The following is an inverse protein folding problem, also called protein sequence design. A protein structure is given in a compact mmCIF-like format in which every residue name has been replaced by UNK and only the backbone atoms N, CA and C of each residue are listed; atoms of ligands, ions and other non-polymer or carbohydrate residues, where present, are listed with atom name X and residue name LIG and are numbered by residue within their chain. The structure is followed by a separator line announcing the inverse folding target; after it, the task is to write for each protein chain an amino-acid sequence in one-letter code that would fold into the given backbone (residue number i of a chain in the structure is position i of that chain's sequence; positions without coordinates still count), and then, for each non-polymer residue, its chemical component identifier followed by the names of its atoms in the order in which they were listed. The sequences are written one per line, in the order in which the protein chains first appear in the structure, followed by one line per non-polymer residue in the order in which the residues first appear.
data_IF_869281046093
#
_entry.id   IF_869281046093
#
_cell.length_a   1.000
_cell.length_b   1.000
_cell.length_c   1.000
_cell.angle_alpha   90.00
_cell.angle_beta   90.00
_cell.angle_gamma   90.00
#
_symmetry.space_group_name_H-M   'P 1'
#
loop_
_entity.id
_entity.type
_entity.pdbx_description
1 polymer ?
#
# COMPACT_ATOMS: atom_id res chain seq x y z
N UNK A 1 -10.57 -28.02 -5.26
CA UNK A 1 -10.66 -26.75 -5.72
C UNK A 1 -9.44 -26.06 -7.13
N UNK A 2 -9.87 -25.39 -7.95
CA UNK A 2 -8.78 -25.02 -8.89
C UNK A 2 -7.55 -24.36 -8.09
N UNK A 3 -6.42 -24.53 -9.11
CA UNK A 3 -5.23 -24.00 -8.30
C UNK A 3 -5.14 -22.49 -8.66
N UNK A 4 -5.91 -22.03 -9.05
CA UNK A 4 -5.84 -20.47 -9.46
C UNK A 4 -6.92 -19.98 -9.88
N UNK A 5 -8.12 -20.59 -8.58
CA UNK A 5 -9.34 -19.46 -8.31
C UNK A 5 -9.19 -18.67 -7.65
N UNK A 6 -9.95 -17.58 -8.03
CA UNK A 6 -9.73 -16.01 -7.39
C UNK A 6 -11.14 -15.52 -7.43
N UNK A 7 -12.28 -15.18 -5.97
CA UNK A 7 -13.21 -14.67 -6.33
C UNK A 7 -13.18 -12.82 -6.64
N UNK A 8 -12.16 -12.06 -6.45
CA UNK A 8 -12.12 -10.90 -6.96
C UNK A 8 -12.34 -10.49 -8.42
N UNK A 9 -12.62 -11.83 -9.69
CA UNK A 9 -12.60 -11.07 -10.93
C UNK A 9 -14.33 -11.41 -11.23
N UNK A 10 -14.99 -11.73 -10.22
CA UNK A 10 -16.72 -12.05 -10.25
C UNK A 10 -17.45 -10.73 -9.15
N UNK A 11 -16.62 -10.70 -8.39
CA UNK A 11 -17.45 -9.50 -7.48
C UNK A 11 -16.45 -8.33 -6.77
N UNK A 12 -15.31 -7.90 -7.23
CA UNK A 12 -15.07 -6.91 -6.99
C UNK A 12 -14.48 -5.68 -7.83
N UNK A 13 -14.77 -4.48 -7.74
CA UNK A 13 -14.34 -3.54 -8.23
C UNK A 13 -13.36 -2.61 -8.06
N UNK A 14 -12.10 -2.42 -8.78
CA UNK A 14 -10.82 -1.37 -8.05
C UNK A 14 -10.46 -0.17 -9.21
N UNK A 15 -10.15 0.78 -8.28
CA UNK A 15 -10.23 2.46 -8.90
C UNK A 15 -9.04 3.01 -8.24
N UNK A 16 -7.75 3.07 -9.86
CA UNK A 16 -6.57 3.81 -8.91
C UNK A 16 -6.90 5.19 -8.51
N UNK A 17 -5.95 5.96 -8.41
CA UNK A 17 -5.54 7.62 -7.71
C UNK A 17 -6.33 8.34 -8.65
N UNK A 18 -5.94 7.95 -10.15
CA UNK A 18 -6.22 8.33 -11.49
C UNK A 18 -7.17 8.36 -12.11
N UNK A 19 -8.35 7.64 -11.52
CA UNK A 19 -9.14 6.47 -11.70
C UNK A 19 -9.25 5.62 -12.86
N UNK A 20 -8.33 5.21 -13.12
CA UNK A 20 -8.32 4.06 -14.14
C UNK A 20 -8.95 2.80 -13.39
N UNK A 21 -9.99 2.55 -13.75
CA UNK A 21 -10.19 0.70 -13.41
C UNK A 21 -9.79 -0.61 -13.82
N UNK A 22 -8.84 -0.93 -12.68
CA UNK A 22 -8.27 -2.14 -12.96
C UNK A 22 -8.49 -3.74 -12.18
N UNK A 23 -8.09 -4.68 -12.69
CA UNK A 23 -8.32 -5.56 -11.95
C UNK A 23 -8.08 -6.36 -10.94
N UNK A 24 -7.15 -5.74 -10.10
CA UNK A 24 -6.97 -5.70 -8.56
C UNK A 24 -5.92 -5.12 -8.26
N UNK A 25 -5.54 -4.39 -6.43
CA UNK A 25 -4.12 -3.85 -6.26
C UNK A 25 -3.01 -4.64 -6.73
N UNK A 26 -3.09 -6.16 -6.43
CA UNK A 26 -1.73 -6.82 -6.77
C UNK A 26 -1.61 -6.96 -8.45
N UNK A 27 -2.49 -6.58 -8.95
CA UNK A 27 -2.04 -6.90 -10.31
C UNK A 27 -0.87 -5.56 -11.12
N UNK A 28 -0.85 -4.79 -10.24
CA UNK A 28 0.02 -3.15 -10.63
C UNK A 28 1.42 -3.97 -11.01
N UNK A 29 1.90 -5.19 -10.28
CA UNK A 29 3.42 -5.82 -10.72
C UNK A 29 3.29 -6.40 -11.94
N UNK A 30 2.19 -6.31 -12.64
CA UNK A 30 2.33 -7.10 -13.98
C UNK A 30 2.42 -6.54 -15.14
N UNK A 31 2.74 -6.98 -16.27
CA UNK A 31 2.73 -6.26 -17.83
C UNK A 31 1.02 -4.98 -17.66
N UNK A 32 0.79 -4.13 -18.12
CA UNK A 32 -0.36 -3.74 -18.02
C UNK A 32 -0.85 -2.97 -16.98
N UNK A 33 0.09 -3.41 -15.67
CA UNK A 33 -0.66 -2.91 -14.18
C UNK A 33 -1.92 -3.40 -14.13
N UNK A 34 -2.69 -4.36 -14.75
CA UNK A 34 -4.02 -5.07 -14.62
C UNK A 34 -4.73 -3.71 -14.94
N UNK A 35 -5.06 -2.67 -15.91
CA UNK A 35 -5.73 -1.40 -15.96
C UNK A 35 -6.74 -2.40 -16.94
N UNK A 36 -8.16 -1.76 -17.01
CA UNK A 36 -8.71 -2.47 -17.92
C UNK A 36 -9.02 -1.27 -19.13
N UNK A 37 -9.46 -2.17 -20.52
CA UNK A 37 -9.11 -1.50 -21.85
C UNK A 37 -10.38 -1.60 -22.30
N UNK A 38 -11.65 -0.80 -22.73
CA UNK A 38 -12.28 -0.48 -24.20
C UNK A 38 -12.01 -1.25 -25.22
N UNK A 39 -12.47 -1.33 -26.12
CA UNK A 39 -12.33 -1.84 -27.82
C UNK A 39 -11.40 -0.90 -28.48
N UNK A 40 -12.15 0.71 -28.00
CA UNK A 40 -10.86 1.97 -28.49
C UNK A 40 -9.73 2.19 -28.32
N UNK A 41 -9.32 1.08 -27.08
CA UNK A 41 -7.98 1.26 -26.68
C UNK A 41 -7.97 2.17 -25.53
N UNK A 42 -8.68 2.97 -24.90
CA UNK A 42 -9.06 3.73 -24.12
C UNK A 42 -9.29 2.90 -22.35
N UNK A 43 -8.24 3.35 -21.56
CA UNK A 43 -8.79 2.93 -20.30
C UNK A 43 -10.09 3.30 -19.68
N UNK A 44 -10.55 2.33 -19.02
CA UNK A 44 -12.01 2.39 -18.06
C UNK A 44 -11.70 3.61 -17.39
N UNK A 45 -12.36 4.44 -16.84
CA UNK A 45 -11.89 5.61 -15.99
C UNK A 45 -13.41 5.84 -15.35
N UNK A 46 -13.33 5.92 -13.83
CA UNK A 46 -14.57 6.48 -13.13
C UNK A 46 -15.00 7.47 -13.27
N UNK A 47 -14.48 8.38 -14.33
CA UNK A 47 -14.58 9.87 -14.67
C UNK A 47 -15.81 9.77 -15.83
N UNK A 48 -15.70 8.78 -16.82
CA UNK A 48 -16.51 8.59 -17.51
C UNK A 48 -18.18 7.65 -17.36
N UNK A 49 -17.65 6.82 -16.50
CA UNK A 49 -19.54 6.36 -15.59
C UNK A 49 -18.89 4.78 -16.63
N UNK A 50 -19.77 3.58 -16.07
CA UNK A 50 -19.53 2.59 -17.03
C UNK A 50 -18.84 1.85 -15.94
N UNK A 51 -18.83 2.02 -14.67
CA UNK A 51 -18.54 1.04 -13.91
C UNK A 51 -18.75 -0.44 -13.96
N UNK A 52 -20.57 -0.89 -14.42
CA UNK A 52 -20.88 -1.94 -14.73
C UNK A 52 -19.96 -2.89 -15.98
N UNK A 53 -19.78 -1.90 -17.16
CA UNK A 53 -19.51 -2.29 -18.27
C UNK A 53 -17.80 -3.23 -18.05
N UNK A 54 -16.93 -2.20 -17.41
CA UNK A 54 -15.64 -2.41 -17.21
C UNK A 54 -15.50 -3.73 -16.55
N UNK A 55 -16.21 -4.24 -15.56
CA UNK A 55 -16.33 -5.76 -15.06
C UNK A 55 -16.33 -6.76 -16.49
N UNK A 56 -17.04 -6.43 -17.40
CA UNK A 56 -16.80 -7.37 -18.82
C UNK A 56 -16.13 -7.09 -19.74
N UNK A 57 -15.00 -5.97 -19.32
CA UNK A 57 -13.56 -5.63 -20.32
C UNK A 57 -13.12 -6.90 -20.75
N UNK A 58 -12.17 -6.79 -21.90
CA UNK A 58 -11.36 -8.21 -22.42
C UNK A 58 -10.73 -8.94 -21.71
N UNK A 59 -10.09 -7.99 -20.85
CA UNK A 59 -8.96 -8.65 -19.95
C UNK A 59 -9.48 -9.50 -18.90
N UNK A 60 -10.59 -8.93 -17.72
CA UNK A 60 -12.03 -9.55 -16.71
C UNK A 60 -12.04 -11.09 -17.85
N UNK A 61 -12.97 -10.88 -18.71
CA UNK A 61 -13.27 -11.94 -19.32
C UNK A 61 -11.91 -12.94 -19.81
N UNK A 62 -10.71 -12.42 -20.23
CA UNK A 62 -9.58 -13.68 -20.13
C UNK A 62 -9.41 -14.13 -18.96
N UNK A 63 -9.15 -13.26 -17.61
CA UNK A 63 -9.09 -13.57 -16.24
C UNK A 63 -9.82 -14.78 -16.04
N UNK A 64 -11.22 -14.68 -16.32
CA UNK A 64 -11.93 -15.76 -15.44
C UNK A 64 -11.84 -16.95 -16.35
N UNK A 65 -11.97 -16.72 -17.96
CA UNK A 65 -11.73 -17.70 -18.60
C UNK A 65 -10.11 -18.77 -18.33
N UNK A 66 -9.27 -17.94 -17.72
CA UNK A 66 -7.62 -18.66 -17.36
C UNK A 66 -8.10 -19.76 -16.35
N UNK A 67 -8.45 -18.96 -15.34
CA UNK A 67 -9.10 -19.65 -13.75
C UNK A 67 -9.91 -20.63 -14.02
N UNK A 68 -10.70 -20.75 -14.78
CA UNK A 68 -11.97 -21.61 -15.19
C UNK A 68 -11.15 -23.05 -15.72
N UNK A 69 -10.41 -22.90 -16.30
CA UNK A 69 -9.36 -23.54 -17.43
C UNK A 69 -7.79 -24.12 -16.60
N UNK A 70 -8.30 -23.52 -15.26
CA UNK A 70 -6.84 -23.85 -14.59
C UNK A 70 -5.46 -23.16 -14.90
N UNK A 71 -5.73 -21.98 -15.58
CA UNK A 71 -4.55 -21.30 -16.12
C UNK A 71 -4.75 -19.68 -15.38
N UNK A 72 -2.99 -19.73 -14.63
CA UNK A 72 -2.36 -18.31 -14.01
C UNK A 72 -3.12 -17.63 -15.09
N UNK A 73 -3.60 -16.22 -14.54
CA UNK A 73 -3.65 -15.17 -15.74
C UNK A 73 -2.30 -14.27 -15.38
N UNK A 74 -1.90 -13.70 -16.46
CA UNK A 74 -0.90 -12.54 -16.53
C UNK A 74 -0.66 -11.82 -15.76
N UNK A 75 -2.00 -10.83 -15.11
CA UNK A 75 -2.43 -9.77 -14.40
C UNK A 75 -2.14 -10.44 -13.14
N UNK A 76 -2.37 -11.97 -12.77
CA UNK A 76 -2.47 -12.46 -11.28
C UNK A 76 -0.62 -13.08 -10.69
N UNK A 77 -0.10 -12.92 -11.96
CA UNK A 77 1.53 -13.06 -11.56
C UNK A 77 1.95 -13.17 -10.25
N UNK A 78 1.96 -12.00 -9.53
CA UNK A 78 2.63 -11.75 -8.08
C UNK A 78 1.63 -12.72 -6.99
N UNK A 79 0.36 -13.17 -7.30
CA UNK A 79 0.05 -13.94 -6.40
C UNK A 79 0.24 -15.63 -6.35
N UNK A 80 0.65 -15.97 -8.04
CA UNK A 80 1.68 -16.91 -8.32
C UNK A 80 3.06 -17.12 -7.90
N UNK A 81 3.63 -15.91 -7.82
CA UNK A 81 4.89 -16.32 -7.66
C UNK A 81 5.15 -16.03 -5.93
N UNK A 82 4.38 -15.65 -5.18
CA UNK A 82 4.10 -15.39 -4.09
C UNK A 82 4.02 -17.03 -3.17
N UNK A 83 2.92 -17.40 -3.74
CA UNK A 83 2.68 -18.98 -3.16
C UNK A 83 3.37 -19.99 -3.59
N UNK A 84 4.40 -19.89 -4.81
CA UNK A 84 5.50 -20.97 -5.14
C UNK A 84 6.82 -20.42 -4.75
N UNK A 85 6.20 -19.37 -3.91
CA UNK A 85 8.03 -18.94 -3.05
C UNK A 85 6.99 -19.66 -1.47
N UNK A 86 5.87 -20.34 -0.87
CA UNK A 86 5.39 -20.96 0.21
C UNK A 86 4.73 -19.33 1.03
N UNK A 87 4.76 -18.36 0.36
CA UNK A 87 3.98 -17.27 0.92
C UNK A 87 2.42 -17.57 1.07
N UNK A 88 1.77 -16.48 2.09
CA UNK A 88 0.23 -16.55 1.74
C UNK A 88 0.09 -15.14 0.83
N UNK A 89 -0.37 -15.09 -0.29
CA UNK A 89 -1.27 -14.63 -1.15
C UNK A 89 -2.04 -13.72 -0.81
N UNK A 90 -2.72 -12.60 -1.35
CA UNK A 90 -3.38 -12.30 -1.60
C UNK A 90 -4.90 -12.82 -2.04
N UNK A 91 -4.71 -13.29 -3.12
CA UNK A 91 -5.53 -14.76 -3.72
C UNK A 91 -6.14 -15.33 -2.29
N UNK A 92 -5.36 -16.27 -1.57
CA UNK A 92 -5.65 -17.03 -0.34
C UNK A 92 -6.15 -16.04 0.43
N UNK A 93 -6.17 -14.79 0.68
CA UNK A 93 -6.67 -14.03 1.88
C UNK A 93 -7.94 -13.86 0.99
N UNK A 94 -8.87 -13.04 -0.33
CA UNK A 94 -9.66 -13.32 -0.56
C UNK A 94 -10.50 -14.54 -0.70
N UNK A 95 -9.72 -15.32 -0.68
CA UNK A 95 -10.66 -17.01 -1.01
C UNK A 95 -11.02 -17.26 0.60
N UNK A 96 -10.30 -17.17 1.69
CA UNK A 96 -10.91 -17.40 3.02
C UNK A 96 -11.80 -16.34 3.27
N UNK A 97 -11.94 -15.48 2.92
CA UNK A 97 -12.96 -14.14 2.89
C UNK A 97 -14.24 -13.93 2.39
N UNK A 98 -14.31 -14.72 1.27
CA UNK A 98 -15.73 -14.85 0.61
C UNK A 98 -15.90 -16.38 -0.11
N UNK A 99 -15.23 -17.11 0.78
CA UNK A 99 -16.00 -18.64 0.53
C UNK A 99 -16.88 -19.16 0.74
N UNK A 100 -17.77 -17.84 1.88
CA UNK A 100 -19.20 -17.68 2.16
C UNK A 100 -20.06 -17.04 1.38
N UNK A 101 -19.99 -16.51 -0.12
CA UNK A 101 -20.27 -15.64 -0.65
C UNK A 101 -20.52 -16.13 -1.59
N UNK A 102 -19.15 -16.95 -2.56
CA UNK A 102 -19.16 -17.28 -3.79
C UNK A 102 -17.76 -18.35 -3.63
N UNK A 103 -18.51 -19.22 -4.44
CA UNK A 103 -17.16 -20.65 -4.87
C UNK A 103 -17.10 -20.69 -6.27
N UNK A 104 -16.45 -21.37 -6.89
CA UNK A 104 -15.37 -21.73 -7.96
C UNK A 104 -16.85 -22.54 -8.80
N UNK A 105 -17.40 -23.81 -8.47
CA UNK A 105 -18.57 -24.09 -9.09
C UNK A 105 -19.83 -22.92 -9.52
N UNK A 106 -20.05 -21.93 -8.57
CA UNK A 106 -20.96 -21.04 -8.72
C UNK A 106 -20.47 -20.51 -9.70
N UNK A 107 -19.61 -19.72 -9.55
CA UNK A 107 -18.30 -18.67 -10.73
C UNK A 107 -18.32 -19.36 -12.23
N UNK A 108 -18.69 -20.53 -11.81
CA UNK A 108 -17.89 -21.08 -13.53
C UNK A 108 -19.17 -21.10 -14.45
N UNK A 109 -20.64 -21.82 -13.16
CA UNK A 109 -21.35 -21.97 -13.74
C UNK A 109 -21.98 -20.83 -14.35
N UNK A 110 -21.90 -19.68 -13.57
CA UNK A 110 -22.42 -18.23 -14.24
C UNK A 110 -21.51 -17.25 -15.28
N UNK A 111 -20.57 -18.07 -15.67
CA UNK A 111 -19.33 -17.41 -16.61
C UNK A 111 -20.16 -17.80 -17.69
N UNK A 112 -20.37 -17.39 -19.22
CA UNK A 112 -20.27 -17.56 -20.37
C UNK A 112 -19.48 -17.71 -20.73
N UNK A 113 -19.33 -18.74 -22.49
CA UNK A 113 -18.35 -18.88 -22.67
C UNK A 113 -17.14 -17.66 -23.30
N UNK A 114 -17.70 -16.87 -23.46
CA UNK A 114 -16.71 -15.64 -23.64
C UNK A 114 -16.17 -14.84 -22.57
N UNK A 115 -16.61 -15.52 -21.24
CA UNK A 115 -16.13 -15.44 -19.99
C UNK A 115 -16.88 -13.81 -19.34
N UNK A 116 -17.62 -13.33 -19.75
CA UNK A 116 -18.86 -12.19 -19.54
C UNK A 116 -19.43 -13.09 -18.54
N UNK A 117 -19.98 -12.12 -17.64
CA UNK A 117 -21.27 -12.43 -16.27
C UNK A 117 -21.86 -11.24 -16.18
N UNK A 118 -23.20 -11.61 -15.74
CA UNK A 118 -24.54 -10.73 -15.72
C UNK A 118 -23.65 -10.64 -13.93
N UNK A 119 -24.04 -8.87 -14.09
CA UNK A 119 -23.84 -8.23 -12.98
C UNK A 119 -24.41 -8.25 -11.96
N UNK A 120 -25.78 -8.57 -12.11
CA UNK A 120 -27.05 -8.60 -11.11
C UNK A 120 -26.53 -10.46 -10.24
N UNK A 121 -26.20 -11.67 -11.29
CA UNK A 121 -25.97 -12.71 -10.42
C UNK A 121 -24.76 -12.42 -9.64
N UNK A 122 -23.83 -11.69 -10.32
CA UNK A 122 -22.72 -11.98 -9.73
C UNK A 122 -22.41 -9.99 -8.83
N UNK A 123 -23.01 -9.64 -8.28
CA UNK A 123 -23.14 -8.29 -7.81
C UNK A 123 -21.37 -7.33 -7.08
N UNK A 124 -21.42 -6.59 -7.11
CA UNK A 124 -20.26 -5.61 -6.31
C UNK A 124 -20.34 -6.11 -4.95
N UNK A 125 -19.38 -6.92 -4.09
CA UNK A 125 -19.39 -6.90 -2.80
C UNK A 125 -18.12 -6.78 -2.33
N UNK A 126 -16.57 -5.92 -2.95
CA UNK A 126 -15.89 -5.87 -2.41
C UNK A 126 -15.33 -4.63 -3.62
N UNK A 127 -15.19 -3.38 -2.74
CA UNK A 127 -14.71 -2.16 -3.46
C UNK A 127 -13.17 -1.86 -3.36
N UNK A 128 -12.38 -1.43 -4.27
CA UNK A 128 -10.86 -0.88 -3.72
C UNK A 128 -11.09 0.45 -4.92
N UNK A 129 -11.38 1.47 -3.72
CA UNK A 129 -12.12 3.09 -4.21
C UNK A 129 -10.51 3.61 -3.61
N UNK A 130 -9.86 4.80 -4.40
CA UNK A 130 -8.47 5.44 -4.19
C UNK A 130 -9.21 6.59 -4.69
N UNK A 131 -9.92 7.65 -3.92
CA UNK A 131 -10.66 9.25 -4.57
C UNK A 131 -9.13 10.27 -4.49
N UNK A 132 -8.25 10.30 -5.55
CA UNK A 132 -7.23 10.99 -6.44
C UNK A 132 -6.13 10.21 -5.07
N UNK A 133 -5.16 11.38 -5.47
CA UNK A 133 -3.53 11.52 -5.03
C UNK A 133 -3.79 12.88 -3.84
N UNK A 134 -4.66 13.53 -3.48
CA UNK A 134 -4.60 14.40 -2.63
C UNK A 134 -4.05 13.68 -1.04
N UNK A 135 -2.48 13.97 -1.41
CA UNK A 135 -2.61 13.55 0.43
C UNK A 135 -1.66 15.07 1.19
N UNK A 136 -1.19 14.95 2.14
CA UNK A 136 -0.52 15.96 2.93
C UNK A 136 0.96 15.43 2.84
N UNK A 137 1.60 14.39 2.53
CA UNK A 137 2.53 13.73 3.05
C UNK A 137 3.47 13.75 1.39
N UNK A 138 4.82 13.88 1.46
CA UNK A 138 5.96 13.55 0.26
C UNK A 138 6.51 12.35 0.91
N UNK A 139 6.43 11.32 1.57
CA UNK A 139 7.35 10.49 1.78
C UNK A 139 8.14 9.59 0.64
N UNK A 140 9.56 9.68 1.41
CA UNK A 140 10.69 9.23 -0.09
C UNK A 140 10.34 8.53 -1.18
N UNK A 141 9.84 6.69 -0.88
CA UNK A 141 9.56 6.14 -1.54
C UNK A 141 8.22 6.34 -2.65
N UNK A 142 7.46 7.35 -2.15
CA UNK A 142 6.06 7.67 -3.15
C UNK A 142 6.38 8.48 -4.57
N UNK A 143 5.51 8.57 -4.72
CA UNK A 143 5.59 9.50 -6.42
C UNK A 143 4.57 10.14 -6.59
N UNK A 144 4.22 11.01 -7.72
CA UNK A 144 3.15 12.22 -8.10
C UNK A 144 1.62 11.20 -8.18
N UNK A 145 1.72 10.06 -8.16
CA UNK A 145 0.82 8.84 -8.77
C UNK A 145 0.00 8.66 -7.50
N UNK A 146 0.78 8.92 -6.31
CA UNK A 146 0.24 8.74 -4.83
C UNK A 146 0.00 9.87 -4.16
N UNK A 147 0.26 10.96 -4.16
CA UNK A 147 0.88 12.17 -3.64
C UNK A 147 0.92 13.21 -4.53
N UNK A 148 0.38 14.48 -3.88
CA UNK A 148 0.41 15.44 -4.73
C UNK A 148 1.10 16.13 -4.42
N UNK A 149 1.83 15.93 -3.42
CA UNK A 149 2.74 16.66 -2.64
C UNK A 149 4.11 16.55 -2.97
N UNK A 150 3.78 15.65 -4.32
CA UNK A 150 5.34 15.09 -4.79
C UNK A 150 5.40 16.11 -5.81
N UNK A 151 4.35 16.47 -6.28
CA UNK A 151 4.83 17.11 -7.75
C UNK A 151 6.20 18.51 -7.93
N UNK A 152 5.93 19.09 -6.77
CA UNK A 152 7.15 19.71 -6.78
C UNK A 152 9.02 19.22 -6.84
N UNK A 153 8.88 17.83 -6.00
CA UNK A 153 9.77 17.34 -5.69
C UNK A 153 10.27 16.97 -6.92
N UNK A 154 9.37 15.87 -7.66
CA UNK A 154 9.57 15.16 -8.94
C UNK A 154 9.76 16.20 -10.12
N UNK A 155 9.07 17.17 -10.23
CA UNK A 155 9.42 18.29 -11.15
C UNK A 155 11.01 18.68 -11.14
N UNK A 156 11.28 19.33 -9.55
CA UNK A 156 13.02 19.52 -9.72
C UNK A 156 13.79 18.65 -9.62
N UNK A 157 13.47 17.21 -9.66
CA UNK A 157 14.36 16.25 -9.24
C UNK A 157 14.46 15.39 -10.87
N UNK A 158 13.19 14.95 -11.15
CA UNK A 158 12.87 13.86 -12.76
C UNK A 158 12.28 14.66 -13.63
N UNK A 159 12.22 16.23 -13.62
CA UNK A 159 11.62 16.63 -14.73
C UNK A 159 9.92 16.32 -14.89
N UNK A 160 9.06 17.52 -16.05
CA UNK A 160 8.10 17.78 -16.05
C UNK A 160 7.30 16.45 -16.44
N UNK A 161 7.64 15.21 -16.75
CA UNK A 161 6.94 14.11 -16.87
C UNK A 161 7.09 12.77 -16.00
N UNK A 162 5.99 12.26 -15.56
CA UNK A 162 5.93 10.82 -14.66
C UNK A 162 5.21 9.42 -15.84
N UNK A 163 5.61 8.50 -15.45
CA UNK A 163 4.64 7.26 -16.20
C UNK A 163 3.43 6.87 -14.94
N UNK A 164 2.07 6.97 -15.60
CA UNK A 164 1.17 6.43 -15.18
C UNK A 164 0.73 4.91 -15.66
N UNK A 165 0.17 4.14 -15.35
CA UNK A 165 -0.52 2.82 -15.59
C UNK A 165 -1.18 3.14 -17.15
N UNK A 166 -1.56 3.82 -17.74
CA UNK A 166 -2.36 4.44 -18.81
C UNK A 166 -1.88 4.98 -19.44
N UNK A 167 -0.58 5.58 -19.34
CA UNK A 167 0.16 6.44 -20.00
C UNK A 167 1.13 7.38 -19.37
N UNK A 168 1.72 8.50 -20.13
CA UNK A 168 2.71 9.31 -19.73
C UNK A 168 1.85 10.58 -19.27
N UNK A 169 2.02 11.21 -17.85
CA UNK A 169 1.48 12.44 -17.53
C UNK A 169 2.66 13.18 -17.21
N UNK A 170 2.35 14.70 -17.68
CA UNK A 170 2.88 15.98 -17.59
C UNK A 170 2.37 16.75 -16.67
N UNK A 171 3.55 17.24 -15.54
CA UNK A 171 3.09 18.40 -14.79
C UNK A 171 3.19 19.63 -15.33
N UNK A 172 2.22 20.38 -15.33
CA UNK A 172 2.20 22.38 -15.28
C UNK A 172 2.11 22.60 -14.48
N UNK A 173 2.76 23.73 -14.29
CA UNK A 173 2.46 24.65 -13.32
C UNK A 173 2.03 25.93 -13.91
N UNK A 174 1.28 26.67 -12.76
CA UNK A 174 0.65 27.53 -13.21
C UNK A 174 0.77 28.51 -12.67
N UNK A 175 0.39 30.04 -12.67
CA UNK A 175 1.51 31.38 -12.74
C UNK A 175 1.98 31.44 -10.88
N UNK A 176 1.05 30.67 -10.21
CA UNK A 176 1.21 30.34 -8.72
C UNK A 176 2.18 29.77 -8.23
N UNK A 177 3.26 28.34 -9.09
CA UNK A 177 3.57 27.86 -8.87
C UNK A 177 3.10 26.44 -8.35
N UNK A 178 1.57 26.41 -8.27
CA UNK A 178 1.32 24.85 -8.23
C UNK A 178 0.96 24.26 -9.53
N UNK A 179 1.07 22.87 -9.56
CA UNK A 179 1.18 21.97 -10.50
C UNK A 179 -0.36 21.23 -10.47
N UNK A 180 -0.78 21.10 -11.98
CA UNK A 180 -1.83 20.33 -12.50
C UNK A 180 -1.00 18.89 -13.25
N UNK A 181 -2.00 18.21 -13.24
CA UNK A 181 -1.95 17.17 -14.79
C UNK A 181 -2.37 17.26 -15.82
N UNK A 182 -2.00 16.60 -16.69
CA UNK A 182 -2.19 16.67 -18.19
C UNK A 182 -1.66 15.31 -19.10
N UNK A 183 -2.28 14.39 -19.62
CA UNK A 183 -3.67 14.69 -20.08
C UNK A 183 -5.09 14.20 -18.46
N UNK A 184 -3.98 13.21 -17.79
CA UNK A 184 -4.73 12.51 -16.25
C UNK A 184 -5.13 13.68 -15.22
N UNK A 185 -5.98 13.26 -15.21
CA UNK A 185 -6.50 14.37 -13.53
C UNK A 185 -7.26 13.40 -12.52
N UNK A 186 -6.76 13.78 -11.39
CA UNK A 186 -6.85 12.57 -10.39
C UNK A 186 -8.54 12.87 -9.59
N UNK A 187 -8.70 13.78 -10.00
CA UNK A 187 -10.04 14.17 -9.63
C UNK A 187 -11.51 13.80 -10.06
N UNK A 188 -11.43 12.46 -10.66
CA UNK A 188 -12.27 12.13 -11.22
C UNK A 188 -13.37 11.69 -10.61
N UNK A 189 -13.41 11.79 -9.18
CA UNK A 189 -14.52 10.95 -8.08
C UNK A 189 -15.28 12.68 -8.11
N UNK A 190 -15.33 13.68 -9.10
CA UNK A 190 -15.88 14.98 -8.78
C UNK A 190 -17.34 14.33 -9.87
N UNK A 191 -16.85 13.77 -10.67
CA UNK A 191 -17.40 13.51 -11.68
C UNK A 191 -19.21 12.78 -10.88
N UNK A 192 -20.48 13.53 -11.71
CA UNK A 192 -21.98 12.98 -11.09
C UNK A 192 -22.17 11.63 -12.04
N UNK A 193 -21.06 10.84 -12.88
CA UNK A 193 -21.58 9.87 -13.56
C UNK A 193 -21.25 9.06 -12.78
N UNK A 194 -19.78 8.91 -12.24
CA UNK A 194 -19.42 8.18 -10.87
C UNK A 194 -20.26 7.98 -9.55
N UNK A 195 -20.85 8.87 -9.07
CA UNK A 195 -21.79 8.38 -8.03
C UNK A 195 -23.69 8.33 -8.45
N UNK A 196 -23.39 8.22 -9.24
CA UNK A 196 -24.96 7.62 -10.26
C UNK A 196 -24.77 6.34 -10.13
N UNK A 197 -23.38 5.75 -10.60
CA UNK A 197 -23.20 4.31 -11.11
C UNK A 197 -22.75 4.00 -9.50
N UNK A 198 -22.12 4.46 -9.21
CA UNK A 198 -21.79 3.86 -7.24
C UNK A 198 -22.92 3.83 -6.57
N UNK A 199 -24.01 4.50 -6.82
CA UNK A 199 -25.56 4.34 -6.12
C UNK A 199 -26.43 3.03 -6.18
N UNK A 200 -25.70 2.61 -7.70
CA UNK A 200 -26.06 1.10 -8.31
C UNK A 200 -25.57 0.26 -7.46
N UNK A 201 -24.31 0.27 -6.81
CA UNK A 201 -23.57 -0.49 -6.84
C UNK A 201 -23.35 -0.87 -5.17
N UNK A 202 -23.40 0.51 -4.37
CA UNK A 202 -22.92 0.51 -2.77
C UNK A 202 -24.07 -0.64 -2.63
N UNK A 203 -25.44 -1.12 -2.81
CA UNK A 203 -26.39 -1.91 -1.85
C UNK A 203 -26.28 -2.67 -1.85
N UNK A 204 -25.18 -3.71 -2.66
CA UNK A 204 -24.68 -5.39 -2.20
C UNK A 204 -23.28 -5.01 -1.61
N UNK A 205 -22.42 -4.05 -1.37
CA UNK A 205 -20.87 -4.05 -0.88
C UNK A 205 -21.02 -4.42 0.35
N UNK A 206 -20.21 -5.07 0.63
CA UNK A 206 -19.80 -5.67 1.76
C UNK A 206 -18.20 -5.42 2.33
N UNK A 207 -17.59 -4.86 1.99
CA UNK A 207 -16.28 -4.77 1.91
C UNK A 207 -15.78 -3.36 0.84
N UNK A 208 -15.00 -2.09 1.62
CA UNK A 208 -14.65 -1.22 0.60
C UNK A 208 -13.77 -1.04 1.52
N UNK A 209 -12.24 -0.97 0.58
CA UNK A 209 -11.04 -0.49 0.88
C UNK A 209 -10.68 0.73 0.24
N UNK A 210 -10.14 1.55 0.91
CA UNK A 210 -9.68 3.05 0.38
C UNK A 210 -7.88 2.92 1.24
N UNK A 211 -7.06 3.23 -0.09
CA UNK A 211 -6.05 3.38 -0.22
C UNK A 211 -6.02 4.62 -0.94
N UNK A 212 -4.58 5.03 -1.07
CA UNK A 212 -4.07 6.29 -1.84
C UNK A 212 -4.51 8.16 -1.88
N UNK A 213 -3.57 8.39 -2.21
CA UNK A 213 -3.89 9.93 -1.82
C UNK A 213 -3.70 9.74 0.63
N UNK A 214 -3.82 10.45 1.09
CA UNK A 214 -4.70 10.56 2.02
C UNK A 214 -6.11 10.21 2.38
N UNK A 215 -7.04 9.82 2.48
CA UNK A 215 -8.52 9.59 2.31
C UNK A 215 -9.08 10.53 3.84
N UNK A 216 -8.58 10.50 4.47
CA UNK A 216 -8.60 11.11 5.63
C UNK A 216 -8.66 12.93 5.54
N UNK A 217 -8.45 13.21 4.07
CA UNK A 217 -8.05 14.39 3.70
C UNK A 217 -9.36 14.81 2.51
N UNK A 218 -9.88 13.84 1.69
CA UNK A 218 -10.89 14.11 1.17
C UNK A 218 -12.42 14.30 1.44
N UNK A 219 -12.84 15.53 0.59
CA UNK A 219 -14.17 15.53 1.35
C UNK A 219 -15.19 14.51 0.51
N UNK A 220 -15.17 14.08 -0.54
CA UNK A 220 -15.83 13.01 -0.79
C UNK A 220 -15.82 11.95 -0.60
N UNK A 221 -14.70 11.39 0.16
CA UNK A 221 -14.69 10.29 0.83
C UNK A 221 -15.47 9.89 2.16
N UNK A 222 -16.05 11.56 2.68
CA UNK A 222 -16.90 11.62 4.14
C UNK A 222 -18.27 11.35 3.30
N UNK A 223 -18.26 12.34 2.11
CA UNK A 223 -19.69 11.79 1.26
C UNK A 223 -19.89 10.47 0.78
N UNK A 224 -19.32 9.70 0.67
CA UNK A 224 -19.27 8.37 0.41
C UNK A 224 -19.97 7.56 1.68
N UNK A 225 -18.96 7.75 2.82
CA UNK A 225 -19.54 6.93 4.06
C UNK A 225 -20.77 7.55 4.58
N UNK A 226 -21.34 9.04 4.17
CA UNK A 226 -22.68 9.69 4.58
C UNK A 226 -23.28 8.78 3.74
N UNK A 227 -23.63 8.55 2.55
CA UNK A 227 -24.33 7.74 1.60
C UNK A 227 -24.75 6.34 1.94
N UNK A 228 -23.49 5.69 2.52
CA UNK A 228 -23.71 4.63 2.91
C UNK A 228 -24.48 4.41 4.51
N UNK A 229 -24.38 5.16 5.26
CA UNK A 229 -24.81 5.17 6.46
C UNK A 229 -26.41 5.68 5.94
N UNK A 230 -27.01 6.97 5.25
CA UNK A 230 -28.15 7.54 5.02
C UNK A 230 -28.73 5.98 4.31
N UNK A 231 -28.65 5.84 3.92
CA UNK A 231 -29.38 4.35 2.89
C UNK A 231 -29.16 2.88 3.88
N UNK A 232 -28.72 3.02 4.75
CA UNK A 232 -28.90 1.77 5.76
C UNK A 232 -27.81 0.51 5.30
N UNK A 233 -26.63 1.05 4.56
CA UNK A 233 -25.95 -0.40 4.52
C UNK A 233 -24.65 -0.25 5.18
N UNK A 234 -24.20 0.79 6.05
CA UNK A 234 -22.86 0.66 6.88
C UNK A 234 -22.99 -0.29 7.67
N UNK A 235 -24.01 -0.42 8.59
CA UNK A 235 -23.72 -1.19 9.79
C UNK A 235 -23.75 -2.93 8.94
N UNK A 236 -23.46 -3.45 7.91
CA UNK A 236 -23.62 -4.36 7.12
C UNK A 236 -21.89 -4.78 6.62
N UNK A 237 -21.02 -3.59 6.46
CA UNK A 237 -19.77 -3.29 5.51
C UNK A 237 -18.70 -3.22 6.21
N UNK A 238 -17.78 -3.43 6.02
CA UNK A 238 -16.33 -3.43 6.64
C UNK A 238 -15.83 -2.23 5.50
N UNK A 239 -15.32 -1.25 6.49
CA UNK A 239 -14.42 -0.20 5.54
C UNK A 239 -12.63 -0.86 6.51
N UNK A 240 -11.75 -0.41 5.40
CA UNK A 240 -10.75 -0.75 5.27
C UNK A 240 -9.80 0.43 4.62
N UNK A 241 -9.22 1.19 6.12
CA UNK A 241 -8.31 1.99 5.27
C UNK A 241 -7.02 1.83 5.55
N UNK A 242 -6.02 2.51 4.89
CA UNK A 242 -4.29 2.30 4.76
C UNK A 242 -4.10 4.20 5.08
N UNK A 243 -3.96 4.57 5.95
CA UNK A 243 -3.53 5.86 6.85
C UNK A 243 -2.21 6.25 6.95
N UNK A 244 -1.82 7.27 6.64
CA UNK A 244 -0.39 7.99 7.73
C UNK A 244 -0.81 8.68 9.08
N UNK A 245 -1.72 9.02 9.16
CA UNK A 245 -2.53 8.81 10.77
C UNK A 245 -1.76 10.54 10.93
N UNK A 246 -1.15 11.09 10.35
CA UNK A 246 -0.32 12.80 10.47
C UNK A 246 -2.08 13.18 10.72
N UNK A 247 -3.48 13.43 10.34
CA UNK A 247 -4.41 13.99 10.76
C UNK A 247 -5.70 12.53 10.89
N UNK A 248 -6.17 12.99 11.74
CA UNK A 248 -7.71 12.09 12.06
C UNK A 248 -8.75 12.89 12.89
N UNK A 249 -9.16 13.47 12.09
CA UNK A 249 -10.78 14.10 12.16
C UNK A 249 -11.72 13.57 13.04
N UNK A 250 -12.45 14.15 13.77
CA UNK A 250 -13.44 14.24 14.80
C UNK A 250 -14.40 13.52 13.55
N UNK A 251 -15.30 14.18 12.90
CA UNK A 251 -16.08 13.78 11.38
C UNK A 251 -16.08 12.13 11.00
N UNK A 252 -14.62 11.39 11.07
CA UNK A 252 -13.94 10.06 10.66
C UNK A 252 -14.37 9.46 11.72
N UNK A 253 -13.73 9.33 13.01
CA UNK A 253 -14.39 8.73 14.22
C UNK A 253 -15.92 8.48 14.28
N UNK A 254 -16.78 9.93 14.32
CA UNK A 254 -17.72 9.87 14.53
C UNK A 254 -19.24 8.96 13.30
N UNK A 255 -18.39 9.18 11.96
CA UNK A 255 -19.31 8.16 10.57
C UNK A 255 -18.55 6.72 11.03
N UNK A 256 -17.52 6.36 11.67
CA UNK A 256 -17.11 4.86 11.28
C UNK A 256 -17.65 4.00 12.47
N UNK A 257 -18.23 4.14 13.65
CA UNK A 257 -19.18 4.12 14.76
C UNK A 257 -20.44 3.27 13.97
N UNK A 258 -20.75 3.82 12.59
CA UNK A 258 -22.01 3.15 11.75
C UNK A 258 -21.76 2.43 11.10
N UNK A 259 -20.22 1.86 10.94
CA UNK A 259 -20.28 0.60 10.09
C UNK A 259 -19.92 -0.80 10.95
N UNK A 260 -20.02 -1.35 10.14
CA UNK A 260 -19.95 -3.03 11.12
C UNK A 260 -18.35 -3.29 11.58
N UNK A 261 -17.66 -2.90 10.87
CA UNK A 261 -16.01 -2.96 11.26
C UNK A 261 -15.15 -1.98 10.31
N UNK A 262 -14.58 -1.77 11.30
CA UNK A 262 -13.68 -0.57 10.80
C UNK A 262 -12.17 -1.02 10.99
N UNK A 263 -11.48 -1.30 9.71
CA UNK A 263 -10.17 -1.90 9.64
C UNK A 263 -8.64 -0.85 9.61
N UNK A 264 -8.07 -0.37 10.23
CA UNK A 264 -6.98 0.84 9.95
C UNK A 264 -5.63 0.11 9.97
N UNK A 265 -4.90 0.22 8.61
CA UNK A 265 -3.61 0.29 8.64
C UNK A 265 -2.39 1.71 9.26
N UNK A 266 -1.97 1.98 10.12
CA UNK A 266 -1.50 2.96 10.32
C UNK A 266 -0.03 2.44 9.77
N UNK A 267 0.39 3.83 9.15
CA UNK A 267 1.71 3.62 8.38
C UNK A 267 2.63 4.13 8.61
N UNK A 268 3.57 3.17 9.62
CA UNK A 268 4.69 4.15 10.09
C UNK A 268 6.07 3.36 10.03
N UNK A 269 7.17 4.13 9.59
CA UNK A 269 7.90 3.44 9.04
C UNK A 269 9.58 3.66 10.04
N UNK A 270 9.70 3.83 11.30
CA UNK A 270 10.44 4.15 11.94
C UNK A 270 10.19 4.80 13.00
N UNK A 271 10.87 5.39 14.15
CA UNK A 271 10.59 6.36 15.53
C UNK A 271 10.91 7.37 15.50
N UNK A 272 10.31 8.49 16.10
CA UNK A 272 10.72 10.12 15.72
C UNK A 272 10.98 10.52 14.20
N UNK A 273 12.83 10.76 14.23
CA UNK A 273 13.09 11.32 13.23
C UNK A 273 13.05 10.35 12.07
N UNK A 274 13.05 9.14 12.35
CA UNK A 274 13.30 8.15 11.08
C UNK A 274 11.79 8.15 10.45
N UNK A 275 11.06 7.85 11.19
CA UNK A 275 10.06 8.31 10.39
C UNK A 275 9.43 9.60 9.66
N UNK A 276 9.71 10.98 10.35
CA UNK A 276 9.68 12.41 10.26
C UNK A 276 10.42 12.42 8.71
N UNK A 277 11.63 11.60 8.73
CA UNK A 277 12.51 11.80 7.38
C UNK A 277 11.99 11.12 6.50
N UNK A 278 11.38 9.97 6.16
CA UNK A 278 10.92 8.97 5.27
C UNK A 278 9.42 9.39 4.46
N UNK A 279 8.61 9.56 5.66
CA UNK A 279 7.30 10.45 5.40
C UNK A 279 7.24 11.98 5.87
N UNK A 280 8.03 12.72 5.06
CA UNK A 280 8.06 14.06 4.92
C UNK A 280 6.68 14.83 4.44
N UNK A 281 5.95 15.89 5.43
CA UNK A 281 6.76 16.47 6.14
C UNK A 281 5.76 16.18 7.54
N UNK A 282 6.18 14.99 7.95
CA UNK A 282 5.48 14.51 9.05
C UNK A 282 6.13 15.15 10.35
N UNK A 283 4.85 14.47 11.30
CA UNK A 283 5.62 14.84 12.82
C UNK A 283 5.10 14.20 13.45
N UNK A 284 6.60 13.02 14.22
CA UNK A 284 6.25 12.29 15.11
C UNK A 284 5.05 12.29 15.95
N UNK A 285 5.33 13.27 16.54
CA UNK A 285 4.46 13.19 18.02
C UNK A 285 3.30 13.94 17.64
N UNK A 286 2.57 14.38 16.33
CA UNK A 286 1.47 14.32 15.95
C UNK A 286 0.47 13.28 15.49
N UNK A 287 1.38 12.20 14.92
CA UNK A 287 0.81 10.88 14.79
C UNK A 287 0.99 9.57 15.70
N UNK A 288 1.88 10.13 16.96
CA UNK A 288 1.64 9.50 18.19
C UNK A 288 0.56 10.12 18.96
N UNK A 289 0.03 11.00 18.99
CA UNK A 289 -0.91 11.62 19.21
C UNK A 289 -2.45 10.85 18.65
N UNK A 290 -2.34 11.02 17.52
CA UNK A 290 -3.28 10.38 16.64
C UNK A 290 -3.65 8.91 16.82
N UNK A 291 -2.69 7.84 17.34
CA UNK A 291 -2.43 6.77 17.79
C UNK A 291 -3.01 6.37 18.75
N UNK A 292 -2.61 7.23 19.88
CA UNK A 292 -2.83 7.09 21.02
C UNK A 292 -4.96 7.52 21.14
N UNK A 293 -5.01 8.53 20.01
CA UNK A 293 -6.45 8.94 20.42
C UNK A 293 -7.10 7.63 19.99
N UNK A 294 -6.82 6.92 18.29
CA UNK A 294 -7.65 6.10 17.80
C UNK A 294 -7.82 4.81 18.77
N UNK A 295 -6.57 4.36 19.50
CA UNK A 295 -6.60 3.15 20.49
C UNK A 295 -7.67 3.35 21.37
N UNK A 296 -8.05 4.71 21.57
CA UNK A 296 -8.95 4.83 23.10
C UNK A 296 -10.48 5.26 22.14
N UNK A 297 -10.46 5.28 20.70
CA UNK A 297 -11.71 5.88 20.16
C UNK A 297 -12.90 4.66 20.63
N UNK A 298 -13.97 4.87 20.36
CA UNK A 298 -14.87 4.49 20.55
C UNK A 298 -15.57 3.89 19.10
N UNK A 299 -15.64 2.37 18.95
CA UNK A 299 -16.50 1.58 17.77
C UNK A 299 -15.72 0.52 17.24
N UNK A 300 -16.12 0.10 16.02
CA UNK A 300 -15.80 -1.81 15.90
C UNK A 300 -14.22 -1.59 15.15
N UNK A 301 -13.32 -0.99 16.21
CA UNK A 301 -11.54 -0.92 15.55
C UNK A 301 -11.01 -2.31 15.44
N UNK A 302 -10.22 -3.01 14.59
CA UNK A 302 -9.39 -3.69 14.54
C UNK A 302 -7.97 -2.68 13.39
N UNK A 303 -7.13 -2.62 14.69
CA UNK A 303 -6.10 -1.44 14.02
C UNK A 303 -4.81 -2.36 14.03
N UNK A 304 -3.97 -2.11 13.27
CA UNK A 304 -2.28 -2.83 13.06
C UNK A 304 -1.57 -1.66 12.74
N UNK A 305 -0.03 -1.69 12.54
CA UNK A 305 1.04 -1.12 12.13
C UNK A 305 1.15 -1.60 10.91
N UNK A 306 1.69 -0.75 9.61
CA UNK A 306 1.84 -1.27 8.60
C UNK A 306 3.44 -0.33 7.86
N UNK A 307 4.28 -1.37 8.11
CA UNK A 307 5.80 -0.37 7.72
C UNK A 307 6.50 -0.70 6.41
N UNK A 308 7.06 -0.40 5.65
CA UNK A 308 7.60 -0.23 4.12
C UNK A 308 9.11 -0.34 4.17
N UNK A 309 9.57 -1.63 4.48
CA UNK A 309 11.25 -1.70 4.92
C UNK A 309 11.42 -1.59 3.43
N UNK A 310 12.90 -0.73 3.94
CA UNK A 310 13.46 0.54 2.66
C UNK A 310 14.76 0.45 3.33
N UNK A 311 15.76 0.82 2.56
CA UNK A 311 17.13 1.13 3.07
C UNK A 311 17.01 1.98 4.30
N UNK A 312 16.53 2.97 4.08
CA UNK A 312 16.38 4.56 5.04
C UNK A 312 15.98 4.03 6.51
N UNK A 313 15.05 2.76 6.68
CA UNK A 313 14.51 2.02 7.68
C UNK A 313 15.05 0.52 8.77
N UNK A 314 15.80 -0.29 7.61
CA UNK A 314 16.11 -1.65 7.83
C UNK A 314 17.16 -1.62 8.89
N UNK A 315 18.14 -0.44 9.22
CA UNK A 315 18.88 -0.59 10.54
C UNK A 315 18.13 -0.65 11.57
N UNK A 316 17.26 0.30 11.42
CA UNK A 316 16.43 1.15 12.57
C UNK A 316 14.89 0.21 13.00
N UNK A 317 14.69 -0.92 12.27
CA UNK A 317 13.29 -2.37 12.48
C UNK A 317 13.81 -2.37 13.85
N UNK A 318 14.57 -2.62 14.79
CA UNK A 318 14.73 -3.16 15.87
C UNK A 318 13.92 -2.00 17.17
N UNK A 319 13.99 -0.78 16.50
CA UNK A 319 13.78 0.42 17.63
C UNK A 319 12.47 0.79 17.65
N UNK A 320 12.12 0.37 15.97
CA UNK A 320 10.58 -0.26 16.02
C UNK A 320 9.87 -0.37 16.50
N UNK A 321 10.21 -2.33 16.79
CA UNK A 321 9.72 -3.06 17.41
C UNK A 321 9.66 -2.56 18.96
N UNK A 322 10.71 -2.67 19.54
CA UNK A 322 10.88 -1.62 21.13
C UNK A 322 9.21 -1.06 21.36
N UNK A 323 10.00 -0.10 20.69
CA UNK A 323 8.78 1.44 20.88
C UNK A 323 7.63 0.35 20.50
N UNK A 324 6.87 -0.40 19.43
CA UNK A 324 5.70 -0.75 19.46
C UNK A 324 5.45 -1.56 20.89
N UNK A 325 6.43 -2.19 21.05
CA UNK A 325 5.74 -3.19 22.31
C UNK A 325 6.12 -2.34 23.98
N UNK A 326 6.64 -1.13 23.91
CA UNK A 326 7.01 -0.49 24.87
C UNK A 326 5.57 0.76 25.45
N UNK A 327 4.70 0.75 23.77
CA UNK A 327 3.81 1.76 24.06
C UNK A 327 2.98 1.37 24.53
N UNK A 328 2.68 -0.38 24.58
CA UNK A 328 1.53 -1.09 25.18
C UNK A 328 0.02 -0.46 24.37
N UNK A 329 -0.37 -0.10 23.39
CA UNK A 329 -1.27 -0.19 22.13
C UNK A 329 -2.01 -1.04 23.07
N UNK A 330 -4.04 -1.01 22.86
CA UNK A 330 -4.91 -1.85 23.45
C UNK A 330 -5.51 -2.56 21.90
N UNK A 331 -5.15 -2.09 21.26
CA UNK A 331 -5.41 -2.43 19.69
C UNK A 331 -4.76 -2.90 18.75
N UNK A 332 -3.47 -1.75 18.30
CA UNK A 332 -2.86 -2.32 17.39
C UNK A 332 -2.33 -3.95 17.43
N UNK A 333 -2.15 -4.39 16.53
CA UNK A 333 -1.62 -5.63 16.60
C UNK A 333 -1.87 -6.49 17.84
N UNK A 334 -3.90 -6.12 18.22
CA UNK A 334 -3.69 -6.96 19.44
C UNK A 334 -4.76 -8.23 19.17
N UNK A 335 -4.16 -9.08 18.22
CA UNK A 335 -4.75 -10.39 17.76
C UNK A 335 -3.81 -11.76 18.48
N UNK A 336 -4.13 -12.94 19.07
CA UNK A 336 -3.45 -13.45 19.31
C UNK A 336 -2.54 -14.09 18.74
N UNK A 337 -2.42 -14.68 16.97
CA UNK A 337 -2.40 -14.74 16.15
C UNK A 337 -0.95 -13.90 15.30
N UNK A 338 -1.63 -12.54 15.46
CA UNK A 338 -1.17 -11.39 14.53
C UNK A 338 0.44 -11.24 15.00
N UNK A 339 1.31 -10.74 14.28
CA UNK A 339 2.86 -10.17 13.96
C UNK A 339 2.93 -8.83 15.08
N UNK A 340 3.92 -8.80 15.85
CA UNK A 340 4.36 -7.07 16.11
C UNK A 340 3.74 -5.94 15.32
N UNK A 341 4.33 -6.16 14.26
CA UNK A 341 3.44 -5.12 13.02
C UNK A 341 3.31 -6.05 11.91
N UNK A 342 3.25 -5.30 10.94
CA UNK A 342 2.90 -5.87 9.42
C UNK A 342 3.49 -5.48 8.64
N UNK A 343 5.12 -5.59 8.20
CA UNK A 343 6.11 -4.79 7.57
C UNK A 343 6.11 -5.66 6.19
N UNK A 344 6.04 -4.48 4.98
CA UNK A 344 6.46 -5.35 3.65
C UNK A 344 7.80 -4.41 3.13
N UNK A 345 8.48 -5.39 2.38
CA UNK A 345 9.51 -4.91 1.86
C UNK A 345 9.22 -3.63 0.83
N UNK A 346 9.52 -2.68 0.29
CA UNK A 346 9.43 -1.65 -0.58
C UNK A 346 10.18 -2.50 -2.13
N UNK A 347 9.23 -2.73 -3.77
CA UNK A 347 9.39 -3.02 -4.25
C UNK A 347 10.02 -2.22 -5.15
N UNK A 348 9.40 -1.09 -5.32
CA UNK A 348 9.58 0.14 -6.29
C UNK A 348 9.49 1.58 -5.27
N UNK A 349 10.49 2.14 -5.66
CA UNK A 349 11.23 2.55 -6.64
C UNK A 349 12.72 1.69 -6.05
N UNK A 350 12.98 1.04 -7.18
CA UNK A 350 14.25 0.04 -6.93
C UNK A 350 15.73 0.66 -6.17
N UNK A 351 15.54 1.73 -6.59
CA UNK A 351 16.81 2.72 -5.81
C UNK A 351 16.75 3.21 -3.94
N UNK A 352 15.31 2.43 -3.66
CA UNK A 352 15.17 2.36 -2.51
C UNK A 352 15.11 1.29 -1.74
N UNK A 353 15.23 0.01 -2.58
CA UNK A 353 14.98 -1.42 -1.60
C UNK A 353 16.01 -1.78 -1.53
N UNK A 354 16.19 -2.82 -0.14
CA UNK A 354 17.40 -3.17 0.43
C UNK A 354 18.20 -3.69 -0.22
N UNK A 355 17.68 -4.64 -1.41
CA UNK A 355 18.62 -5.33 -2.35
C UNK A 355 19.90 -4.67 -2.77
N UNK A 356 19.58 -3.22 -2.95
CA UNK A 356 20.88 -2.34 -3.44
C UNK A 356 22.00 -2.00 -2.55
N UNK A 357 21.96 -2.89 -1.09
CA UNK A 357 22.88 -2.42 0.00
C UNK A 357 24.16 -3.47 -0.53
N UNK A 358 25.38 -2.91 -0.77
CA UNK A 358 26.69 -3.73 -0.58
C UNK A 358 26.34 -4.96 0.07
N UNK A 359 27.55 -5.98 0.13
CA UNK A 359 27.06 -7.63 0.10
C UNK A 359 27.80 -7.42 2.18
N UNK A 360 28.84 -6.07 2.27
CA UNK A 360 29.65 -5.72 3.48
C UNK A 360 28.17 -5.30 4.41
N UNK A 361 27.60 -4.24 4.03
CA UNK A 361 26.78 -3.48 4.63
C UNK A 361 25.33 -4.33 5.06
N UNK A 362 25.11 -5.49 4.28
CA UNK A 362 23.70 -6.32 4.26
C UNK A 362 24.53 -7.30 5.28
N UNK A 363 25.88 -7.90 5.46
CA UNK A 363 25.74 -8.58 6.54
C UNK A 363 26.23 -8.16 8.23
N UNK A 364 26.17 -6.60 8.32
CA UNK A 364 26.46 -5.89 9.28
C UNK A 364 24.88 -5.34 10.03
N UNK A 365 23.56 -5.36 8.82
CA UNK A 365 22.88 -5.12 9.23
C UNK A 365 21.62 -6.63 9.71
N UNK A 366 22.34 -7.56 9.15
CA UNK A 366 21.76 -8.52 9.27
C UNK A 366 22.18 -9.30 11.17
N UNK A 367 23.58 -9.32 11.36
CA UNK A 367 23.88 -9.20 12.33
C UNK A 367 23.36 -7.95 14.01
N UNK A 368 23.21 -7.03 12.95
CA UNK A 368 22.65 -6.05 13.64
C UNK A 368 20.79 -6.12 14.60
N UNK A 369 20.19 -6.88 13.25
CA UNK A 369 18.34 -7.00 13.56
C UNK A 369 18.92 -8.76 14.47
N UNK A 370 19.45 -9.48 14.29
CA UNK A 370 19.46 -10.84 15.48
C UNK A 370 20.29 -9.98 16.40
N UNK A 371 20.63 -9.24 16.78
CA UNK A 371 20.94 -8.56 18.11
C UNK A 371 20.04 -8.21 19.05
N UNK A 372 18.53 -7.63 18.57
CA UNK A 372 17.50 -7.95 19.33
C UNK A 372 16.82 -8.93 20.34
N UNK A 373 17.14 -10.16 19.71
CA UNK A 373 16.68 -11.45 20.17
C UNK A 373 16.95 -12.21 21.92
N UNK A 374 17.75 -11.44 22.34
CA UNK A 374 18.04 -11.44 23.60
C UNK A 374 17.27 -10.08 24.33
N UNK A 375 16.77 -9.41 23.58
CA UNK A 375 15.83 -8.73 24.13
C UNK A 375 15.11 -8.59 24.77
N UNK A 376 14.14 -9.85 24.22
CA UNK A 376 12.92 -10.22 24.67
C UNK A 376 12.48 -11.23 25.31
N UNK A 377 13.56 -11.90 26.20
CA UNK A 377 13.47 -12.50 27.51
C UNK A 377 14.16 -11.71 28.60
N UNK A 378 14.69 -10.41 28.18
CA UNK A 378 14.90 -9.63 29.28
C UNK A 378 13.97 -8.55 29.63
N UNK A 379 12.63 -8.27 28.40
CA UNK A 379 11.83 -7.37 28.48
C UNK A 379 10.53 -8.06 29.40
N UNK A 380 9.89 -8.75 29.02
CA UNK A 380 9.18 -9.91 29.39
C UNK A 380 9.42 -10.31 30.64
N UNK A 381 8.26 -9.96 31.79
CA UNK A 381 8.64 -10.92 33.15
C UNK A 381 9.00 -12.08 33.33
N UNK A 382 9.89 -12.80 33.98
CA UNK A 382 10.14 -13.94 34.26
C UNK A 382 8.96 -14.90 34.94
N UNK A 383 7.84 -15.17 34.94
CA UNK A 383 6.93 -15.94 35.42
C UNK A 383 6.28 -16.13 34.32
N UNK A 384 5.54 -17.46 33.97
CA UNK A 384 5.15 -18.27 33.05
C UNK A 384 4.54 -17.48 31.95
N UNK A 385 3.86 -16.47 32.08
CA UNK A 385 3.09 -15.55 31.30
C UNK A 385 4.42 -14.71 30.27
N UNK A 386 4.74 -14.25 31.04
CA UNK A 386 5.87 -13.15 30.53
C UNK A 386 7.26 -14.06 29.62
N UNK A 387 7.08 -15.56 30.35
CA UNK A 387 8.45 -15.92 29.59
C UNK A 387 6.99 -16.68 28.27
N UNK A 388 5.82 -17.04 28.18
CA UNK A 388 5.40 -17.45 26.83
C UNK A 388 5.01 -15.91 25.70
N UNK A 389 5.43 -14.86 26.10
CA UNK A 389 4.97 -13.47 25.53
C UNK A 389 6.77 -13.56 24.73
N UNK A 390 7.27 -13.93 25.51
CA UNK A 390 9.01 -13.51 25.07
C UNK A 390 9.10 -14.81 24.03
N UNK A 391 8.82 -15.91 24.16
CA UNK A 391 9.26 -16.73 22.87
C UNK A 391 7.90 -16.38 22.05
N UNK A 392 6.88 -16.18 21.97
CA UNK A 392 6.09 -15.62 20.55
C UNK A 392 6.53 -14.81 20.38
N UNK A 393 7.04 -13.43 20.72
CA UNK A 393 7.14 -12.01 20.34
C UNK A 393 8.68 -12.56 19.39
N UNK A 394 9.66 -13.05 20.33
CA UNK A 394 10.99 -13.61 19.65
C UNK A 394 11.15 -14.62 18.20
N UNK A 395 9.90 -15.57 18.53
CA UNK A 395 10.31 -15.99 17.39
C UNK A 395 9.20 -15.17 15.87
N UNK A 396 8.24 -14.41 16.48
CA UNK A 396 7.56 -13.56 15.23
C UNK A 396 9.06 -12.92 14.43
N UNK A 397 9.59 -11.99 15.40
CA UNK A 397 10.80 -11.26 15.06
C UNK A 397 11.76 -11.75 14.42
N UNK A 398 12.02 -12.90 14.59
CA UNK A 398 12.94 -13.74 13.82
C UNK A 398 12.17 -14.24 12.86
N UNK A 399 11.09 -14.63 12.40
CA UNK A 399 10.54 -14.98 11.33
C UNK A 399 10.50 -13.35 10.03
N UNK A 400 10.16 -12.16 10.69
CA UNK A 400 9.99 -10.95 10.10
C UNK A 400 11.84 -10.86 9.57
N UNK A 401 12.89 -11.17 10.53
CA UNK A 401 14.30 -11.18 10.37
C UNK A 401 14.67 -11.89 8.94
N UNK A 402 14.73 -13.24 9.33
CA UNK A 402 14.50 -13.91 8.53
C UNK A 402 14.17 -13.93 6.98
N UNK A 403 13.37 -13.37 7.27
CA UNK A 403 12.55 -12.91 5.76
C UNK A 403 13.42 -12.04 5.07
N UNK A 404 13.32 -10.87 5.71
CA UNK A 404 14.11 -9.41 4.94
C UNK A 404 15.64 -9.87 5.00
N UNK A 405 16.42 -10.95 5.46
CA UNK A 405 17.50 -11.15 5.39
C UNK A 405 17.60 -12.51 3.57
N UNK A 406 16.60 -13.30 3.70
CA UNK A 406 16.34 -13.82 2.94
C UNK A 406 16.01 -12.87 1.71
N UNK A 407 15.20 -11.65 1.78
CA UNK A 407 15.33 -11.16 0.32
C UNK A 407 15.64 -10.02 0.00
N UNK A 408 16.82 -9.73 0.66
CA UNK A 408 17.72 -8.69 0.56
C UNK A 408 18.84 -9.54 -0.09
N UNK A 409 19.18 -10.75 0.12
CA UNK A 409 20.11 -11.55 -0.60
C UNK A 409 19.78 -12.30 -1.42
N UNK A 410 18.42 -12.66 -1.78
CA UNK A 410 18.43 -12.57 -3.08
C UNK A 410 19.01 -12.41 -4.39
N UNK A 411 18.42 -10.97 -4.46
CA UNK A 411 19.48 -10.22 -5.93
C UNK A 411 20.48 -9.52 -5.62
N UNK A 412 21.38 -9.07 -6.41
CA UNK A 412 22.58 -8.29 -6.57
C UNK A 412 21.98 -7.20 -7.01
N UNK A 413 21.29 -5.36 -6.40
CA UNK A 413 20.69 -4.22 -6.77
C UNK A 413 21.59 -3.05 -6.66
N UNK A 414 23.00 -3.46 -6.43
CA UNK A 414 23.97 -2.77 -5.66
C UNK A 414 24.65 -1.21 -6.92
N UNK A 415 24.07 -1.93 -8.55
CA UNK A 415 24.54 -0.77 -9.57
C UNK A 415 22.98 0.17 -9.23
N UNK A 416 22.36 0.16 -8.34
CA UNK A 416 21.35 1.31 -7.84
C UNK A 416 21.64 2.01 -7.09
N UNK A 417 22.93 1.92 -6.41
CA UNK A 417 23.19 2.39 -4.85
C UNK A 417 23.26 4.14 -5.49
N UNK A 418 24.53 4.21 -6.79
CA UNK A 418 24.27 5.66 -6.97
C UNK A 418 23.04 6.66 -7.08
N UNK A 419 22.54 6.09 -7.28
CA UNK A 419 21.11 6.34 -7.88
C UNK A 419 20.08 6.88 -7.00
N UNK A 420 20.13 5.97 -5.49
CA UNK A 420 19.78 6.03 -4.43
C UNK A 420 20.22 7.36 -3.82
N UNK A 421 21.64 7.41 -4.02
CA UNK A 421 22.15 8.52 -3.39
C UNK A 421 22.07 9.78 -4.32
N UNK A 422 21.88 10.13 -5.31
CA UNK A 422 21.74 11.08 -5.95
C UNK A 422 20.19 11.82 -5.85
N UNK A 423 19.37 10.81 -5.97
CA UNK A 423 17.88 11.35 -5.39
C UNK A 423 17.97 11.72 -3.89
N UNK A 424 18.40 11.28 -2.62
CA UNK A 424 18.44 11.68 -1.47
C UNK A 424 19.07 12.55 -1.13
N UNK A 425 20.29 13.05 -1.93
CA UNK A 425 21.24 14.49 -1.87
C UNK A 425 19.78 15.51 -2.42
N UNK A 426 19.27 14.75 -3.34
CA UNK A 426 18.25 15.77 -4.08
C UNK A 426 17.12 16.39 -2.86
N UNK A 427 16.20 15.29 -2.99
CA UNK A 427 15.67 15.36 -1.76
C UNK A 427 15.93 16.11 -0.69
N UNK A 428 17.33 15.66 -0.12
CA UNK A 428 18.15 16.36 1.45
C UNK A 428 17.60 18.00 1.25
N UNK A 429 18.21 18.73 -0.10
CA UNK A 429 18.45 19.61 -0.47
C UNK A 429 17.20 20.55 -0.72
N UNK A 430 16.08 19.97 -1.38
CA UNK A 430 14.90 20.43 -1.45
C UNK A 430 14.06 20.67 -0.13
N UNK A 431 14.23 19.73 0.98
CA UNK A 431 13.28 19.22 1.61
C UNK A 431 14.06 20.16 3.22
N UNK A 432 15.29 20.56 2.96
CA UNK A 432 16.08 20.98 4.16
C UNK A 432 16.71 19.63 5.14
N UNK A 433 16.87 18.84 4.71
CA UNK A 433 17.06 17.37 5.93
C UNK A 433 18.51 16.84 5.18
N UNK A 434 19.05 16.19 5.81
CA UNK A 434 20.47 15.05 5.93
C UNK A 434 19.80 13.71 5.91
N UNK A 435 20.68 13.42 5.25
CA UNK A 435 20.42 11.90 5.85
C UNK A 435 21.43 11.71 6.39
N UNK A 436 23.07 12.15 6.08
CA UNK A 436 23.96 11.88 7.59
C UNK A 436 23.81 11.87 8.58
N UNK A 437 22.54 13.21 8.99
CA UNK A 437 22.51 13.53 10.25
C UNK A 437 21.32 12.88 10.49
N UNK A 438 20.37 12.47 9.88
CA UNK A 438 19.44 11.37 10.68
C UNK A 438 19.65 9.62 10.49
N UNK A 439 20.72 9.62 10.18
CA UNK A 439 21.22 8.12 10.05
C UNK A 439 22.78 8.04 9.72
N UNK A 440 23.27 8.82 10.86
CA UNK A 440 24.58 8.47 11.33
C UNK A 440 25.28 6.85 10.77
N UNK A 441 25.31 5.90 11.45
CA UNK A 441 25.65 4.78 11.39
C UNK A 441 25.33 4.32 10.17
N UNK A 442 24.03 4.26 9.68
CA UNK A 442 24.06 3.69 7.87
C UNK A 442 25.00 4.34 7.10
N UNK A 443 24.74 5.90 7.38
CA UNK A 443 25.88 6.72 6.41
C UNK A 443 27.60 6.19 6.53
N UNK A 444 27.65 5.95 7.55
CA UNK A 444 28.95 5.42 7.70
C UNK A 444 29.34 4.49 7.13
N UNK A 445 28.49 3.13 6.64
CA UNK A 445 28.62 1.76 6.59
C UNK A 445 28.34 2.36 4.87
N UNK A 446 27.81 3.01 4.22
CA UNK A 446 27.56 3.42 3.10
C UNK A 446 28.95 4.34 2.26
N UNK A 447 29.41 5.27 2.94
CA UNK A 447 29.97 6.09 2.52
C UNK A 447 31.16 5.55 1.87
N UNK A 448 31.87 4.81 2.42
CA UNK A 448 32.97 3.94 1.22
C UNK A 448 32.75 3.20 -0.02
N UNK A 449 31.25 2.85 -0.17
CA UNK A 449 30.51 2.78 -1.17
C UNK A 449 29.92 3.82 -2.78
N UNK A 450 29.86 4.89 -1.85
CA UNK A 450 29.88 6.04 -3.10
C UNK A 450 30.58 6.59 -3.59
N UNK A 451 31.71 6.65 -3.37
CA UNK A 451 33.13 7.76 -3.57
C UNK A 451 33.40 6.75 -5.10
N UNK A 452 33.09 5.29 -5.71
CA UNK A 452 33.47 4.62 -6.75
C UNK A 452 33.24 5.84 -8.14
N UNK A 453 34.24 5.72 -8.62
CA UNK A 453 34.16 6.53 -10.38
C UNK A 453 32.69 6.03 -10.64
N UNK A 454 31.69 6.15 -10.36
CA UNK A 454 30.34 5.67 -11.19
C UNK A 454 29.80 6.94 -10.67
N UNK A 455 29.75 6.96 -9.80
CA UNK A 455 28.51 8.06 -9.11
C UNK A 455 28.26 9.81 -10.04
N UNK A 456 29.17 9.81 -10.89
CA UNK A 456 29.43 11.16 -11.62
C UNK A 456 28.92 10.78 -13.00
N UNK A 457 27.99 9.71 -13.19
CA UNK A 457 27.36 9.13 -14.58
C UNK A 457 26.21 9.53 -14.48
N UNK A 458 25.43 9.56 -13.40
CA UNK A 458 23.98 9.36 -13.30
C UNK A 458 23.48 10.78 -13.11
N UNK A 459 23.15 11.47 -14.40
CA UNK A 459 22.01 12.12 -14.73
C UNK A 459 20.64 11.82 -14.52
N UNK A 460 19.94 12.50 -13.44
CA UNK A 460 18.76 11.69 -13.64
C UNK A 460 18.27 11.29 -14.86
N UNK A 461 17.94 9.71 -15.18
CA UNK A 461 17.13 9.68 -16.05
C UNK A 461 15.94 8.86 -15.74
N UNK A 462 15.07 9.60 -16.72
CA UNK A 462 13.18 9.60 -16.63
C UNK A 462 13.12 7.68 -15.97
N UNK A 463 13.03 7.45 -15.13
CA UNK A 463 12.24 6.30 -15.15
C UNK A 463 12.10 6.05 -13.42
N UNK A 464 10.96 6.09 -13.19
CA UNK A 464 9.74 6.11 -12.12
C UNK A 464 8.56 5.90 -12.62
#
# INVERSE_FOLDING_TARGET
MSKTWCPLPWMSQAIRSNGDLRVCCQANTAEGRGILYKESGEAYNGADGNLTEARNANLMCSIRKDMIAGQWPSACVRCQREEEAGLVSRRSYEITNWESQIDFDQAKLGTQEDGKIDADDFPVRAMDIRFGNKCNLKCRMCSPMDSNSWYEDHYNLFGATYQEASGEVRLVPNEKGRFSTTPIRYDWYESETFWRDLDNLIPQVKYIQTVGGEPFLIDQYYDFLERMIDKGYAGDTTLESNSNLTVLPDRALDLWKHFKRIRIGASIDGVGKVNDYIRHPSKWHLLEKNLHRLDKAEGPFELWFTSTIQVANILHFPELVKWKLESEFQRFNNRRERPILTPHVLHRPLFFNIRILPLEVKSKIAAHLYSLLPWFDSYFSNDAEGKRKAAFYSANYKEMVDSFISYMNKEDWSHELPKFWAVTQGLDKLRGESFSETFPELFSMLEPHLNSKESERYKIVRTL
#
